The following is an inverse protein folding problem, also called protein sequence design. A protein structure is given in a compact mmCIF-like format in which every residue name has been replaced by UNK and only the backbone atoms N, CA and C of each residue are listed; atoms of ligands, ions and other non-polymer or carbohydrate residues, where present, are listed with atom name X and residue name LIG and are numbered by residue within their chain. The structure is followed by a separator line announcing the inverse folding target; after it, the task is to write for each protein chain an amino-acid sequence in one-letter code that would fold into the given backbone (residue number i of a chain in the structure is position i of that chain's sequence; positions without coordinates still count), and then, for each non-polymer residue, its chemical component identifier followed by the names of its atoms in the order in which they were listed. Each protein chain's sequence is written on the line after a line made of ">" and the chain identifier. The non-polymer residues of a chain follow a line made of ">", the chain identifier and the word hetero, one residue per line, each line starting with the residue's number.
data_IF_508669986353
#
_entry.id   IF_508669986353
#
_cell.length_a   1.000
_cell.length_b   1.000
_cell.length_c   1.000
_cell.angle_alpha   90.00
_cell.angle_beta   90.00
_cell.angle_gamma   90.00
#
_symmetry.space_group_name_H-M   'P 1'
#
loop_
_entity.id
_entity.type
_entity.pdbx_description
1 polymer ?
#
# COMPACT_ATOMS: atom_id res chain seq x y z
N UNK A 1 -2.39 -53.04 -1.24
CA UNK A 1 -2.57 -51.51 0.15
C UNK A 1 -2.07 -50.17 -0.27
N UNK A 2 -0.42 -50.09 -1.27
CA UNK A 2 0.19 -49.21 -1.89
C UNK A 2 -0.53 -48.67 -2.70
N UNK A 3 -1.16 -48.95 -3.48
CA UNK A 3 -2.42 -48.50 -4.48
C UNK A 3 -3.38 -47.30 -3.53
N UNK A 4 -4.12 -47.77 -2.51
CA UNK A 4 -5.09 -46.76 -2.03
C UNK A 4 -4.53 -45.84 -1.58
N UNK A 5 -2.68 -46.33 -1.20
CA UNK A 5 -2.02 -45.23 -0.31
C UNK A 5 -1.88 -44.22 -1.38
N UNK A 6 -1.28 -44.34 -2.60
CA UNK A 6 -0.84 -43.39 -3.50
C UNK A 6 -2.00 -42.65 -4.09
N UNK A 7 -3.50 -43.15 -4.25
CA UNK A 7 -4.36 -42.46 -4.57
C UNK A 7 -4.88 -41.32 -2.91
N UNK A 8 -4.52 -41.41 -1.89
CA UNK A 8 -4.94 -40.40 -0.31
C UNK A 8 -3.58 -39.52 -0.45
N UNK A 9 -2.61 -39.59 -1.18
CA UNK A 9 -1.84 -38.75 -1.17
C UNK A 9 -1.89 -37.99 -2.59
N UNK A 10 -2.66 -38.30 -3.79
CA UNK A 10 -2.12 -37.21 -4.81
C UNK A 10 -3.71 -36.89 -4.64
N UNK A 11 -5.09 -37.05 -3.63
CA UNK A 11 -5.86 -35.94 -3.42
C UNK A 11 -5.75 -35.29 -2.30
N UNK A 12 -4.50 -35.15 -1.27
CA UNK A 12 -4.25 -34.23 -0.56
C UNK A 12 -3.41 -33.50 -0.87
N UNK A 13 -2.54 -33.73 -2.03
CA UNK A 13 -1.88 -32.30 -2.86
C UNK A 13 -2.56 -31.65 -3.54
N UNK A 14 -3.92 -31.99 -4.13
CA UNK A 14 -4.94 -31.00 -4.54
C UNK A 14 -5.70 -30.32 -3.91
N UNK A 15 -5.62 -30.72 -2.81
CA UNK A 15 -6.55 -29.19 -1.83
C UNK A 15 -5.98 -28.56 -1.20
N UNK A 16 -4.23 -28.63 -1.22
CA UNK A 16 -3.60 -27.58 -0.75
C UNK A 16 -3.28 -26.45 -1.64
N UNK A 17 -3.99 -26.52 -2.79
CA UNK A 17 -3.76 -25.28 -4.08
C UNK A 17 -4.48 -24.56 -3.85
N UNK A 18 -5.91 -24.88 -3.29
CA UNK A 18 -7.30 -24.33 -3.35
C UNK A 18 -7.21 -22.85 -2.38
N UNK A 19 -6.40 -23.16 -1.12
CA UNK A 19 -6.42 -22.28 -0.18
C UNK A 19 -5.88 -20.54 -0.86
N UNK A 20 -4.51 -20.75 -1.59
CA UNK A 20 -4.06 -19.52 -1.72
C UNK A 20 -4.53 -18.58 -2.80
N UNK A 21 -4.99 -19.33 -3.60
CA UNK A 21 -5.61 -18.78 -4.66
C UNK A 21 -7.21 -18.05 -4.22
N UNK A 22 -7.54 -18.99 -3.41
CA UNK A 22 -9.10 -18.35 -2.60
C UNK A 22 -8.63 -17.14 -1.86
N UNK A 23 -8.15 -16.94 -0.70
CA UNK A 23 -7.07 -15.92 -0.21
C UNK A 23 -6.66 -14.42 -1.19
N UNK A 24 -6.18 -14.95 -2.33
CA UNK A 24 -6.01 -14.11 -3.23
C UNK A 24 -6.76 -13.20 -3.75
N UNK A 25 -8.02 -14.31 -4.06
CA UNK A 25 -8.91 -13.67 -5.09
C UNK A 25 -9.97 -13.06 -3.95
N UNK A 26 -10.05 -13.13 -2.31
CA UNK A 26 -10.73 -12.76 -1.19
C UNK A 26 -9.78 -11.26 -1.02
N UNK A 27 -8.08 -11.10 -0.93
CA UNK A 27 -7.80 -9.81 -1.37
C UNK A 27 -8.18 -8.99 -1.57
N UNK A 28 -8.20 -9.52 -3.52
CA UNK A 28 -8.38 -8.52 -4.60
C UNK A 28 -10.36 -7.71 -4.99
N UNK A 29 -10.61 -8.71 -4.15
CA UNK A 29 -12.06 -8.42 -3.72
C UNK A 29 -12.36 -7.13 -2.82
N UNK A 30 -12.06 -7.13 -1.83
CA UNK A 30 -11.71 -6.55 -0.64
C UNK A 30 -11.11 -4.88 -0.93
N UNK A 31 -9.82 -4.86 -2.08
CA UNK A 31 -9.81 -4.33 -2.62
C UNK A 31 -10.31 -3.24 -3.53
N UNK A 32 -10.97 -3.89 -4.65
CA UNK A 32 -12.21 -3.47 -5.37
C UNK A 32 -13.04 -2.88 -4.92
N UNK A 33 -13.52 -2.94 -3.48
CA UNK A 33 -14.69 -1.75 -2.87
C UNK A 33 -13.91 -1.36 -2.32
N UNK A 34 -12.67 -0.91 -1.81
CA UNK A 34 -12.25 -0.11 -0.99
C UNK A 34 -12.43 1.14 -2.17
N UNK A 35 -12.74 2.32 -2.15
CA UNK A 35 -12.76 3.54 -2.72
C UNK A 35 -11.61 4.54 -2.18
N UNK A 36 -11.87 4.54 -0.51
CA UNK A 36 -10.85 5.34 0.07
C UNK A 36 -10.44 4.58 1.46
N UNK A 37 -9.75 5.18 1.90
CA UNK A 37 -9.40 4.60 3.45
C UNK A 37 -8.47 5.69 4.28
N UNK A 38 -8.92 5.52 5.42
CA UNK A 38 -8.31 6.45 6.52
C UNK A 38 -7.34 6.32 7.46
N UNK A 39 -6.04 6.13 7.94
CA UNK A 39 -5.25 5.08 8.94
C UNK A 39 -4.52 6.38 9.48
N UNK A 40 -3.60 5.52 10.80
CA UNK A 40 -2.56 6.42 10.99
C UNK A 40 -1.46 5.56 10.66
N UNK A 41 -0.30 6.06 10.06
CA UNK A 41 0.84 5.49 9.83
C UNK A 41 2.01 5.35 10.92
N UNK A 42 3.12 4.54 10.71
CA UNK A 42 4.12 4.51 11.08
C UNK A 42 5.49 3.83 9.75
N UNK A 43 5.98 4.75 8.87
CA UNK A 43 7.51 5.14 8.30
C UNK A 43 8.48 5.39 8.60
N UNK A 44 9.49 4.00 7.75
CA UNK A 44 10.77 3.70 8.23
C UNK A 44 11.25 3.95 7.28
N UNK A 45 12.33 4.95 7.13
CA UNK A 45 13.45 5.58 6.19
C UNK A 45 15.05 5.17 6.48
N UNK A 46 15.38 4.32 6.35
CA UNK A 46 17.05 4.22 6.82
C UNK A 46 16.44 3.87 8.74
N UNK A 47 17.05 4.99 9.35
CA UNK A 47 17.30 5.07 10.84
C UNK A 47 16.29 5.78 11.09
N UNK A 48 15.37 6.31 10.37
CA UNK A 48 14.65 7.32 10.52
C UNK A 48 12.98 6.71 10.77
N UNK A 49 12.48 6.97 11.97
CA UNK A 49 11.01 6.93 11.98
C UNK A 49 10.20 8.45 11.64
N UNK A 50 9.00 8.46 11.29
CA UNK A 50 8.40 8.99 10.95
C UNK A 50 6.74 8.55 11.36
N UNK A 51 6.06 9.23 11.93
CA UNK A 51 4.71 9.15 12.29
C UNK A 51 3.31 9.98 11.91
N UNK A 52 2.23 9.54 11.22
CA UNK A 52 1.12 10.65 10.94
C UNK A 52 -0.53 9.61 10.86
N UNK A 53 -1.06 11.03 10.12
CA UNK A 53 -2.75 10.80 9.99
C UNK A 53 -2.33 10.92 7.89
N UNK A 54 -2.95 9.88 7.50
CA UNK A 54 -2.86 9.40 6.02
C UNK A 54 -4.47 9.19 5.95
N UNK A 55 -5.33 9.85 4.83
CA UNK A 55 -6.38 9.55 3.47
C UNK A 55 -5.82 9.64 2.31
N UNK A 56 -6.08 8.37 1.75
CA UNK A 56 -6.18 8.12 0.24
C UNK A 56 -7.27 7.45 -0.25
N UNK A 57 -7.62 8.58 -1.38
CA UNK A 57 -8.79 8.27 -2.26
C UNK A 57 -8.36 7.79 -3.66
N UNK A 58 -8.57 6.57 -4.22
CA UNK A 58 -8.70 6.41 -5.15
C UNK A 58 -9.16 6.80 -6.57
N UNK A 59 -8.54 6.81 -7.32
CA UNK A 59 -7.10 7.06 -7.97
C UNK A 59 -5.70 8.18 -7.64
N UNK A 60 -4.91 8.12 -7.05
CA UNK A 60 -3.37 8.53 -7.08
C UNK A 60 -4.27 9.92 -5.80
N UNK A 61 -4.55 9.99 -5.25
CA UNK A 61 -4.95 11.10 -4.23
C UNK A 61 -4.92 10.49 -2.78
N UNK A 62 -4.04 11.15 -2.15
CA UNK A 62 -3.44 10.96 -0.96
C UNK A 62 -3.38 12.20 0.04
N UNK A 63 -3.72 12.24 0.88
CA UNK A 63 -3.15 13.71 2.05
C UNK A 63 -2.74 13.05 3.10
N UNK A 64 -1.55 13.34 3.99
CA UNK A 64 -0.74 13.06 5.11
C UNK A 64 0.00 13.91 5.73
N UNK A 65 -0.90 13.83 6.85
CA UNK A 65 0.11 14.93 8.03
C UNK A 65 0.80 14.44 9.24
N UNK A 66 2.26 14.80 8.82
CA UNK A 66 3.27 13.74 10.04
C UNK A 66 3.44 14.24 11.63
N UNK A 67 3.50 13.60 12.10
CA UNK A 67 4.01 14.06 13.63
C UNK A 67 5.13 13.89 13.64
N UNK A 68 5.92 15.58 13.11
CA UNK A 68 7.17 15.66 13.46
C UNK A 68 7.16 17.39 13.66
N UNK A 69 8.45 17.83 13.94
CA UNK A 69 8.36 19.51 14.42
C UNK A 69 8.12 20.09 13.55
N UNK A 70 8.35 19.56 11.93
CA UNK A 70 8.50 20.92 10.89
C UNK A 70 6.48 20.44 10.39
N UNK A 71 6.08 20.01 11.18
CA UNK A 71 4.57 19.34 10.69
C UNK A 71 4.25 18.81 9.06
N UNK A 72 5.51 18.36 8.74
CA UNK A 72 5.26 17.75 7.50
C UNK A 72 3.93 17.73 6.80
N UNK A 73 3.28 18.05 5.40
CA UNK A 73 2.52 18.03 4.72
C UNK A 73 2.87 17.17 3.41
N UNK A 74 1.75 15.79 3.02
CA UNK A 74 1.98 15.82 1.69
C UNK A 74 0.60 15.42 1.19
N UNK A 75 1.03 15.81 -0.20
CA UNK A 75 -0.56 15.79 -0.46
C UNK A 75 -0.41 15.61 -2.20
N UNK A 76 -1.38 14.58 -2.93
CA UNK A 76 -1.78 14.41 -4.88
C UNK A 76 -3.30 14.71 -4.24
N UNK A 77 -3.24 15.43 -5.80
CA UNK A 77 -4.53 15.62 -6.22
C UNK A 77 -5.10 14.81 -7.09
N UNK A 78 -3.86 13.35 -7.47
CA UNK A 78 -3.81 12.78 -8.75
C UNK A 78 -3.23 13.13 -9.57
N UNK A 79 -2.47 13.87 -9.87
CA UNK A 79 -1.55 14.61 -11.19
C UNK A 79 -0.78 15.38 -10.12
N UNK A 80 -0.05 15.93 -8.93
CA UNK A 80 0.66 16.47 -8.83
C UNK A 80 0.75 16.31 -7.56
N UNK A 81 2.02 16.03 -6.95
CA UNK A 81 2.42 15.79 -5.76
C UNK A 81 3.30 16.50 -5.34
N UNK A 82 2.36 17.44 -4.12
CA UNK A 82 3.22 18.50 -3.09
C UNK A 82 3.47 17.98 -1.51
N UNK A 83 5.31 18.16 -1.03
CA UNK A 83 5.38 18.22 -0.01
C UNK A 83 6.15 19.46 0.49
N UNK A 84 5.18 19.83 1.83
CA UNK A 84 5.56 21.08 2.55
C UNK A 84 5.72 20.86 3.72
N UNK A 85 6.86 21.75 4.89
CA UNK A 85 7.36 21.50 5.83
C UNK A 85 6.13 22.89 6.36
N UNK A 86 5.56 22.91 7.12
CA UNK A 86 4.62 23.99 7.83
C UNK A 86 5.48 25.06 8.18
N UNK A 87 6.39 24.55 8.89
CA UNK A 87 6.76 25.33 9.78
C UNK A 87 8.45 26.26 9.37
N UNK A 88 8.80 25.70 7.86
CA UNK A 88 9.72 26.18 6.76
C UNK A 88 9.31 27.08 5.57
N UNK A 89 9.89 27.58 4.55
CA UNK A 89 9.56 27.90 3.67
C UNK A 89 10.03 26.24 2.26
N UNK A 90 10.43 25.07 3.28
CA UNK A 90 10.54 24.40 2.25
C UNK A 90 8.88 23.57 1.47
N UNK A 91 9.15 23.58 0.17
CA UNK A 91 7.95 23.39 -0.65
C UNK A 91 8.83 22.42 -1.85
N UNK A 92 7.71 21.40 -1.88
CA UNK A 92 8.58 20.78 -3.33
C UNK A 92 7.14 19.71 -4.15
N UNK A 93 7.19 20.34 -5.51
CA UNK A 93 6.21 19.57 -6.18
C UNK A 93 6.54 18.72 -7.07
N UNK A 94 6.10 17.55 -7.56
CA UNK A 94 5.99 16.67 -8.46
C UNK A 94 5.03 15.96 -9.25
N UNK A 95 5.06 15.98 -10.71
CA UNK A 95 4.23 15.13 -11.34
C UNK A 95 4.07 14.14 -10.50
N UNK A 96 2.98 13.44 -10.20
CA UNK A 96 2.81 12.25 -9.42
C UNK A 96 2.87 10.62 -9.92
N UNK A 97 3.29 11.05 -11.22
CA UNK A 97 3.30 9.92 -12.65
C UNK A 97 5.38 9.45 -12.41
N UNK A 98 6.26 10.68 -11.61
CA UNK A 98 7.35 10.47 -11.71
C UNK A 98 8.02 10.39 -10.25
N UNK A 99 7.43 9.74 -9.46
CA UNK A 99 7.04 9.25 -8.18
C UNK A 99 6.82 7.22 -7.56
N UNK A 100 7.21 6.84 -6.85
CA UNK A 100 6.90 5.43 -6.89
C UNK A 100 5.10 5.65 -6.12
N UNK A 101 4.84 6.57 -5.56
CA UNK A 101 3.07 6.56 -5.22
C UNK A 101 2.07 6.53 -6.18
N UNK A 102 2.47 7.09 -7.47
CA UNK A 102 1.73 6.77 -8.67
C UNK A 102 1.66 5.24 -9.01
N UNK A 103 2.52 3.94 -8.71
CA UNK A 103 1.92 2.72 -8.53
C UNK A 103 0.99 2.14 -7.13
N UNK A 104 1.77 2.71 -6.27
CA UNK A 104 0.84 2.46 -4.79
C UNK A 104 -0.39 3.39 -4.66
N UNK A 105 -0.71 4.06 -5.31
CA UNK A 105 -1.93 4.61 -5.40
C UNK A 105 -2.89 4.35 -6.17
N UNK A 106 -2.59 3.33 -7.10
CA UNK A 106 -3.45 3.05 -8.28
C UNK A 106 -3.79 1.98 -8.37
N UNK A 107 -4.82 1.65 -7.46
CA UNK A 107 -5.65 0.67 -7.14
C UNK A 107 -5.56 -0.46 -8.36
N UNK A 108 -6.00 0.22 -9.34
CA UNK A 108 -5.90 -1.41 -10.59
C UNK A 108 -5.26 -1.47 -11.21
N UNK A 109 -3.92 -1.07 -10.73
CA UNK A 109 -2.63 -1.22 -11.15
C UNK A 109 -1.86 -2.48 -10.31
N UNK A 110 -2.77 -2.35 -8.89
CA UNK A 110 -1.72 -3.16 -8.17
C UNK A 110 -2.72 -4.17 -8.32
N UNK A 111 -4.02 -4.29 -8.36
CA UNK A 111 -4.80 -5.50 -8.88
C UNK A 111 -4.22 -6.66 -9.84
N UNK A 112 -4.37 -5.46 -10.94
CA UNK A 112 -3.61 -6.61 -12.24
C UNK A 112 -2.17 -7.18 -11.84
N UNK A 113 -1.11 -6.64 -11.18
CA UNK A 113 -0.38 -7.20 -11.06
C UNK A 113 -0.34 -8.38 -9.92
N UNK A 114 -1.34 -7.94 -9.07
CA UNK A 114 -1.55 -9.25 -7.93
C UNK A 114 -1.81 -10.61 -8.62
N UNK A 115 -2.84 -10.30 -9.80
CA UNK A 115 -3.64 -11.79 -10.56
C UNK A 115 -2.05 -11.97 -10.96
N UNK A 116 -1.06 -11.56 -11.54
CA UNK A 116 -0.07 -12.12 -12.42
C UNK A 116 0.91 -13.07 -11.37
N UNK A 117 1.03 -12.95 -10.09
CA UNK A 117 2.00 -13.25 -9.16
C UNK A 117 1.54 -14.48 -8.00
N UNK A 118 2.26 -14.60 -7.65
CA UNK A 118 1.63 -15.25 -5.65
C UNK A 118 2.14 -14.26 -4.67
N UNK A 119 1.00 -14.24 -3.76
CA UNK A 119 1.45 -14.21 -2.34
C UNK A 119 2.48 -14.90 -1.34
N UNK A 120 3.13 -14.20 -1.08
CA UNK A 120 4.16 -14.64 0.34
C UNK A 120 3.59 -14.44 1.69
N UNK A 121 3.47 -15.90 2.47
CA UNK A 121 2.91 -15.43 4.35
C UNK A 121 4.55 -15.16 4.52
N UNK A 122 4.34 -13.78 4.95
CA UNK A 122 5.58 -13.43 5.95
C UNK A 122 4.99 -13.97 7.32
N UNK A 123 6.00 -14.64 8.09
CA UNK A 123 6.15 -14.73 9.19
C UNK A 123 4.46 -15.47 9.97
N UNK A 124 3.96 -15.91 8.97
CA UNK A 124 1.99 -15.90 9.60
C UNK A 124 1.75 -15.09 9.79
N UNK A 125 2.16 -13.62 9.57
CA UNK A 125 1.26 -12.75 9.97
C UNK A 125 0.53 -11.81 8.87
N UNK A 126 0.89 -11.86 7.73
CA UNK A 126 0.81 -10.88 6.64
C UNK A 126 1.01 -11.64 5.12
N UNK A 127 -0.02 -11.31 4.15
CA UNK A 127 0.87 -11.88 2.95
C UNK A 127 1.16 -10.73 2.00
N UNK A 128 2.28 -10.80 1.59
CA UNK A 128 3.11 -9.82 0.82
C UNK A 128 2.95 -10.45 -0.57
N UNK A 129 3.01 -9.41 -1.50
CA UNK A 129 2.99 -9.47 -3.02
C UNK A 129 3.99 -8.19 -3.37
N UNK A 130 5.07 -8.99 -4.10
CA UNK A 130 6.12 -8.75 -4.83
C UNK A 130 6.25 -8.30 -5.94
N UNK A 131 6.39 -6.94 -6.85
CA UNK A 131 6.57 -7.03 -8.19
C UNK A 131 7.40 -5.23 -8.24
N UNK A 132 7.79 -5.55 -9.70
CA UNK A 132 9.07 -4.83 -10.18
C UNK A 132 8.37 -3.93 -10.90
N UNK A 133 8.48 -2.66 -11.27
CA UNK A 133 8.30 -1.98 -12.22
C UNK A 133 9.36 -0.74 -12.84
N UNK A 134 10.33 -1.20 -13.88
CA UNK A 134 11.72 -0.68 -14.18
C UNK A 134 12.82 -0.75 -12.60
N UNK A 135 13.10 -0.41 -12.75
CA UNK A 135 14.23 -0.48 -11.21
C UNK A 135 13.47 -0.20 -9.37
N UNK A 136 11.93 -0.17 -9.66
CA UNK A 136 11.33 -0.12 -8.25
C UNK A 136 10.85 -1.11 -7.76
N UNK A 137 11.55 -2.00 -6.97
CA UNK A 137 10.92 -2.80 -6.29
C UNK A 137 9.81 -2.47 -5.18
N UNK A 138 8.48 -3.17 -5.34
CA UNK A 138 7.00 -2.75 -4.51
C UNK A 138 6.77 -4.18 -4.11
N UNK A 139 6.34 -3.73 -2.78
CA UNK A 139 5.78 -4.81 -1.66
C UNK A 139 4.70 -3.79 -1.32
N UNK A 140 3.87 -4.78 -1.51
CA UNK A 140 2.12 -4.82 -1.13
C UNK A 140 1.58 -5.55 0.19
N UNK A 141 1.42 -4.99 1.40
CA UNK A 141 1.40 -5.87 2.41
C UNK A 141 -0.42 -6.02 2.87
N UNK A 142 -1.08 -7.32 3.25
CA UNK A 142 -2.37 -7.52 3.63
C UNK A 142 -2.37 -8.44 4.68
N UNK A 143 -3.16 -8.52 5.97
CA UNK A 143 -3.12 -8.52 7.35
C UNK A 143 -3.56 -10.08 7.03
N UNK A 144 -3.28 -10.85 7.44
CA UNK A 144 -3.81 -12.82 7.34
C UNK A 144 -5.44 -12.96 7.70
N UNK A 145 -5.24 -11.96 8.55
CA UNK A 145 -7.05 -12.10 8.99
C UNK A 145 -7.93 -11.56 8.50
N UNK A 146 -7.37 -10.28 8.56
CA UNK A 146 -8.63 -9.33 8.26
C UNK A 146 -8.49 -9.37 6.84
N UNK A 147 -7.52 -9.40 5.96
CA UNK A 147 -7.20 -9.06 4.55
C UNK A 147 -7.01 -7.89 4.14
N UNK A 148 -7.11 -6.77 5.06
CA UNK A 148 -7.33 -5.81 4.30
C UNK A 148 -5.51 -5.37 4.16
N UNK A 149 -5.70 -4.11 3.30
CA UNK A 149 -3.92 -3.32 3.19
C UNK A 149 -3.74 -2.79 4.39
N UNK A 150 -2.47 -3.36 5.02
CA UNK A 150 -1.47 -2.89 6.63
C UNK A 150 -0.52 -1.84 6.34
N UNK A 151 -0.05 -2.05 4.65
CA UNK A 151 1.25 -1.30 4.20
C UNK A 151 1.77 -1.64 3.12
N UNK A 152 2.82 -1.07 2.96
CA UNK A 152 3.77 -1.19 1.46
C UNK A 152 5.41 -1.10 1.83
N UNK A 153 6.29 -1.00 1.27
CA UNK A 153 7.65 -0.80 0.79
C UNK A 153 8.18 -0.50 -0.63
N UNK A 154 8.79 1.00 -0.72
CA UNK A 154 9.42 0.86 -1.76
C UNK A 154 10.25 1.32 -1.94
N UNK A 155 10.90 2.31 -2.55
CA UNK A 155 12.34 2.59 -2.67
C UNK A 155 12.20 4.36 -2.84
N UNK A 156 12.56 4.88 -2.64
CA UNK A 156 11.86 6.60 -3.06
C UNK A 156 13.19 7.33 -3.72
N UNK A 157 12.86 8.21 -4.34
CA UNK A 157 13.61 9.38 -5.45
C UNK A 157 14.83 9.44 -4.84
N UNK A 158 15.27 9.13 -3.72
CA UNK A 158 16.47 9.28 -3.46
C UNK A 158 17.20 8.03 -3.04
N UNK A 159 16.66 6.81 -3.32
CA UNK A 159 16.82 5.92 -3.56
C UNK A 159 17.09 5.06 -1.98
N UNK A 160 16.22 5.85 -0.89
CA UNK A 160 16.10 5.12 0.10
C UNK A 160 15.07 3.79 0.24
N UNK A 161 15.60 2.78 1.17
CA UNK A 161 14.27 2.11 1.38
C UNK A 161 12.75 2.66 2.60
N UNK A 162 12.16 2.74 1.94
CA UNK A 162 11.03 3.33 2.81
C UNK A 162 9.87 2.11 3.24
N UNK A 163 9.27 1.96 4.17
CA UNK A 163 8.68 1.06 4.38
C UNK A 163 7.59 1.68 5.59
N UNK A 164 6.16 1.74 5.23
CA UNK A 164 5.18 2.38 5.51
C UNK A 164 4.56 1.23 6.34
N UNK A 165 3.71 0.99 7.46
CA UNK A 165 2.80 0.68 8.12
C UNK A 165 1.67 1.24 8.54
N UNK A 166 0.37 0.88 8.41
CA UNK A 166 -0.82 1.51 8.49
C UNK A 166 -1.32 0.65 9.84
N UNK A 167 -2.26 1.13 10.43
CA UNK A 167 -2.94 0.73 11.59
C UNK A 167 -4.28 2.00 11.95
N UNK A 168 -4.85 1.64 12.36
CA UNK A 168 -6.22 2.17 12.99
C UNK A 168 -7.05 2.18 11.38
N UNK A 169 -7.30 1.39 10.65
CA UNK A 169 -7.42 1.63 9.42
C UNK A 169 -9.36 1.75 9.55
N UNK A 170 -9.64 2.17 8.70
CA UNK A 170 -11.47 3.02 8.57
C UNK A 170 -11.82 3.20 6.83
N UNK A 171 -11.82 2.69 6.18
CA UNK A 171 -12.60 2.24 4.90
C UNK A 171 -13.68 3.00 4.43
N UNK A 172 -13.91 3.69 3.27
CA UNK A 172 -15.18 4.32 2.63
C UNK A 172 -15.83 5.55 3.60
N UNK A 173 -14.63 6.19 4.52
CA UNK A 173 -15.43 7.46 5.06
C UNK A 173 -15.75 8.46 3.59
N UNK A 174 -17.15 9.30 4.75
CA UNK A 174 -16.87 10.43 3.80
C UNK A 174 -15.82 11.27 3.73
N UNK A 175 -15.15 12.08 2.71
CA UNK A 175 -14.02 12.86 2.66
C UNK A 175 -14.44 13.90 2.31
N UNK A 176 -14.11 14.93 2.81
CA UNK A 176 -14.06 16.79 2.68
C UNK A 176 -13.56 16.45 1.16
N UNK A 177 -14.43 17.72 0.48
CA UNK A 177 -14.47 18.05 -0.75
C UNK A 177 -13.12 18.84 -1.11
N UNK A 178 -12.50 19.48 0.08
CA UNK A 178 -11.43 20.45 -0.14
C UNK A 178 -9.52 19.36 0.34
N UNK A 179 -10.11 17.87 0.35
CA UNK A 179 -9.19 16.96 1.37
C UNK A 179 -7.75 17.13 0.95
N UNK A 180 -8.12 16.57 -0.91
CA UNK A 180 -6.94 16.86 -1.72
C UNK A 180 -6.34 18.50 -2.64
N UNK A 181 -6.50 19.63 -1.86
CA UNK A 181 -6.36 20.98 -2.41
C UNK A 181 -5.25 20.68 -2.26
N UNK A 182 -3.96 20.85 -3.25
CA UNK A 182 -2.66 21.45 -3.34
C UNK A 182 -2.34 22.63 -2.44
N UNK A 183 -1.55 22.40 -0.77
CA UNK A 183 -1.29 23.36 -0.39
C UNK A 183 -0.83 24.75 -1.25
N UNK A 184 -0.46 26.32 -1.29
CA UNK A 184 0.13 27.08 -1.93
C UNK A 184 1.40 27.18 -1.47
N UNK A 185 2.30 27.87 -2.41
CA UNK A 185 3.49 27.81 -1.60
C UNK A 185 3.65 29.15 -1.28
N UNK A 186 3.89 29.46 0.11
CA UNK A 186 3.82 30.88 0.81
C UNK A 186 5.52 31.62 -0.27
#
# INVERSE_FOLDING_TARGET
>A
MIQKLLIFFIIYFFFSLNTQASVKKNIINKLKKTNNLSFDFEQNINDKTEKGKCVIEYPKKIYCLYKNKNKKLLVSNGKYLVIKNQTSNQYYIYPIEKTPLNLILDKQYIINKMQLIKSDLVNKKFYRFKFNEGDNQINIFFDRKSLNLIGWQNIDIYQNLVITYMYNIEFNNEIKEDQFKLPKQN
#
